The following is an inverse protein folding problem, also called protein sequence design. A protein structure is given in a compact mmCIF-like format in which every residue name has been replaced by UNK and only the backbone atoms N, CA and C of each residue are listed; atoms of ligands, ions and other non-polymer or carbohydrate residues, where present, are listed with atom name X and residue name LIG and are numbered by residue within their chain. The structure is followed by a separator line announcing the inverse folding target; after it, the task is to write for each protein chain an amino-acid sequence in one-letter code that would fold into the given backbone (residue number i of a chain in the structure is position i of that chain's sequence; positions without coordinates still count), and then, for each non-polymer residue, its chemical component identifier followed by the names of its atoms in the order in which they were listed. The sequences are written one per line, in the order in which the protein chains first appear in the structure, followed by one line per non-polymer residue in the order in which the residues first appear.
data_IF_563072433786
#
_entry.id   IF_563072433786
#
_cell.length_a   1.000
_cell.length_b   1.000
_cell.length_c   1.000
_cell.angle_alpha   90.00
_cell.angle_beta   90.00
_cell.angle_gamma   90.00
#
_symmetry.space_group_name_H-M   'P 1'
#
loop_
_entity.id
_entity.type
_entity.pdbx_description
1 polymer ?
#
# COMPACT_ATOMS: atom_id res chain seq x y z
N UNK A 1 1.37 -2.08 4.41
CA UNK A 1 0.25 -2.81 5.04
C UNK A 1 -0.52 -3.68 4.85
N UNK A 2 -1.67 -2.70 3.72
CA UNK A 2 -2.89 -3.37 3.54
C UNK A 2 -2.71 -4.90 3.16
N UNK A 3 -1.52 -5.58 2.65
CA UNK A 3 -1.34 -6.93 2.29
C UNK A 3 -1.12 -7.96 3.81
N UNK A 4 -0.68 -6.70 4.61
CA UNK A 4 -0.31 -7.53 6.25
C UNK A 4 -1.46 -7.09 7.64
N UNK A 5 -2.78 -7.16 6.41
CA UNK A 5 -3.81 -6.75 7.31
C UNK A 5 -4.41 -7.11 9.00
N UNK A 6 -4.00 -8.41 8.91
CA UNK A 6 -4.12 -9.12 10.22
C UNK A 6 -2.85 -8.19 11.14
N UNK A 7 -1.54 -8.65 10.53
CA UNK A 7 -0.16 -7.91 11.79
C UNK A 7 -0.15 -6.48 11.98
N UNK A 8 -1.55 -5.56 11.33
CA UNK A 8 -1.34 -4.30 11.84
C UNK A 8 -2.94 -3.52 12.37
N UNK A 9 -3.83 -4.78 12.47
CA UNK A 9 -5.19 -4.76 13.32
C UNK A 9 -6.07 -4.25 12.28
N UNK A 10 -5.62 -4.30 10.95
CA UNK A 10 -6.50 -3.51 9.68
C UNK A 10 -7.62 -4.75 8.94
N UNK A 11 -7.50 -6.06 9.03
CA UNK A 11 -8.20 -7.44 8.73
C UNK A 11 -8.08 -8.66 9.59
N UNK A 12 -9.49 -9.29 9.41
CA UNK A 12 -9.22 -10.75 10.09
C UNK A 12 -7.93 -11.32 9.39
N UNK A 13 -7.62 -10.90 8.07
CA UNK A 13 -6.63 -11.77 7.20
C UNK A 13 -5.26 -11.01 6.23
N UNK A 14 -4.28 -11.59 6.46
CA UNK A 14 -3.94 -11.24 5.41
C UNK A 14 -3.83 -11.67 3.74
N UNK A 15 -3.71 -10.46 3.13
CA UNK A 15 -4.39 -11.03 2.14
C UNK A 15 -3.31 -11.36 0.80
N UNK A 16 -1.64 -11.31 1.83
CA UNK A 16 -0.89 -12.22 0.51
C UNK A 16 -0.06 -13.31 1.91
N UNK A 17 -1.19 -14.06 2.90
CA UNK A 17 -0.35 -14.94 3.83
C UNK A 17 0.35 -14.30 4.65
N UNK A 18 1.11 -15.10 5.81
CA UNK A 18 1.70 -14.89 6.83
C UNK A 18 3.32 -14.99 6.49
N UNK A 19 4.09 -13.70 5.78
CA UNK A 19 5.24 -13.64 5.59
C UNK A 19 5.98 -12.99 6.14
N UNK A 20 7.06 -13.42 6.98
CA UNK A 20 8.48 -12.53 7.89
C UNK A 20 9.09 -12.28 7.87
N UNK A 21 9.41 -11.88 6.68
CA UNK A 21 10.59 -10.46 5.61
C UNK A 21 9.76 -9.48 5.71
N UNK A 22 8.82 -8.89 6.79
CA UNK A 22 7.96 -7.34 6.52
C UNK A 22 8.75 -6.06 6.24
N UNK A 23 10.06 -6.46 6.79
CA UNK A 23 10.85 -4.88 6.83
C UNK A 23 12.06 -4.59 5.23
N UNK A 24 12.37 -6.16 4.99
CA UNK A 24 13.56 -6.03 4.00
C UNK A 24 12.01 -5.77 2.44
N UNK A 25 11.04 -6.33 3.10
CA UNK A 25 9.96 -5.53 2.00
C UNK A 25 8.97 -4.82 1.96
N UNK A 26 9.86 -3.73 3.02
CA UNK A 26 9.14 -2.20 2.59
C UNK A 26 10.34 -1.62 1.20
N UNK A 27 11.78 -1.64 1.61
CA UNK A 27 12.47 -1.34 0.50
C UNK A 27 11.98 -1.49 -0.89
N UNK A 28 11.93 -2.92 -1.01
CA UNK A 28 11.63 -3.61 -2.13
C UNK A 28 10.13 -2.96 -2.32
N UNK A 29 9.41 -3.18 -1.96
CA UNK A 29 8.11 -2.61 -2.66
C UNK A 29 7.90 -1.17 -2.64
N UNK A 30 8.60 -0.44 -2.05
CA UNK A 30 9.06 0.90 -2.17
C UNK A 30 9.44 1.38 -3.89
N UNK A 31 10.52 0.13 -3.83
CA UNK A 31 11.83 0.72 -5.34
C UNK A 31 10.01 -0.02 -6.47
N UNK A 32 9.68 -1.05 -6.02
CA UNK A 32 8.55 -1.49 -7.21
C UNK A 32 7.56 -0.51 -7.24
N UNK A 33 6.86 0.35 -6.46
CA UNK A 33 5.89 1.16 -6.36
C UNK A 33 6.18 2.36 -7.17
N UNK A 34 7.13 3.05 -7.34
CA UNK A 34 7.88 4.06 -8.05
C UNK A 34 7.72 3.64 -9.17
N UNK A 35 8.40 2.41 -9.78
CA UNK A 35 8.04 1.35 -11.14
C UNK A 35 6.93 1.04 -12.25
N UNK A 36 6.11 1.01 -10.81
CA UNK A 36 4.37 0.78 -11.16
C UNK A 36 4.10 2.27 -11.42
N UNK A 37 4.16 3.24 -10.52
CA UNK A 37 4.07 4.51 -10.65
C UNK A 37 4.53 5.43 -12.49
N UNK A 38 5.59 4.97 -12.61
CA UNK A 38 6.07 5.37 -13.65
C UNK A 38 5.51 4.45 -15.19
N UNK A 39 5.36 3.04 -14.96
CA UNK A 39 4.40 2.79 -15.96
C UNK A 39 3.19 3.24 -16.00
N UNK A 40 2.11 3.44 -14.67
CA UNK A 40 0.73 4.39 -15.15
C UNK A 40 0.77 5.94 -15.34
N UNK A 41 2.17 6.33 -15.44
CA UNK A 41 1.92 7.40 -16.05
C UNK A 41 2.82 7.40 -17.40
N UNK A 42 3.12 6.77 -18.16
CA UNK A 42 3.44 6.52 -19.61
C UNK A 42 2.63 5.55 -20.26
N UNK A 43 1.66 5.01 -19.78
CA UNK A 43 0.78 4.28 -20.25
C UNK A 43 -0.78 4.83 -19.93
N UNK A 44 -0.73 6.02 -19.53
CA UNK A 44 -1.71 7.26 -19.65
C UNK A 44 -2.97 6.96 -18.69
N UNK A 45 -2.43 6.08 -17.64
CA UNK A 45 -3.91 5.47 -16.32
C UNK A 45 -3.64 7.22 -15.29
N UNK A 46 -2.67 7.59 -15.28
CA UNK A 46 -2.56 8.18 -13.64
C UNK A 46 -1.91 9.76 -14.77
N UNK A 47 -2.31 10.47 -13.97
CA UNK A 47 -1.53 12.46 -13.98
C UNK A 47 -0.75 12.46 -12.48
N UNK A 48 0.19 13.66 -13.07
CA UNK A 48 1.16 14.19 -11.66
C UNK A 48 1.17 15.50 -11.98
N UNK A 49 0.89 15.99 -10.55
CA UNK A 49 1.07 17.75 -10.47
C UNK A 49 1.63 18.11 -9.61
N UNK A 50 2.36 19.18 -10.15
CA UNK A 50 3.50 20.00 -9.14
C UNK A 50 2.92 20.53 -8.08
N UNK A 51 3.43 20.23 -6.63
CA UNK A 51 2.98 20.85 -5.56
C UNK A 51 4.24 21.50 -4.46
N UNK A 52 4.02 22.21 -3.80
CA UNK A 52 5.34 23.09 -2.64
C UNK A 52 5.91 21.62 -2.01
N UNK A 53 5.33 20.43 -2.30
CA UNK A 53 5.86 19.87 -1.18
C UNK A 53 6.53 18.33 -2.36
N UNK A 54 6.78 18.89 -3.71
CA UNK A 54 7.03 17.62 -4.32
C UNK A 54 6.12 17.03 -4.91
N UNK A 55 5.61 16.18 -5.70
CA UNK A 55 4.30 15.36 -6.56
C UNK A 55 3.47 14.72 -6.24
N UNK A 56 2.51 15.40 -6.89
CA UNK A 56 1.33 14.45 -6.35
C UNK A 56 0.65 13.53 -7.57
N UNK A 57 0.41 12.74 -7.49
CA UNK A 57 -0.20 11.18 -8.26
C UNK A 57 -1.19 10.83 -8.09
N UNK A 58 -2.12 10.63 -9.07
CA UNK A 58 -3.47 10.66 -9.38
C UNK A 58 -3.89 9.60 -10.17
N UNK A 59 -4.86 8.91 -10.28
CA UNK A 59 -5.34 8.33 -11.20
C UNK A 59 -6.65 9.20 -12.13
N UNK A 60 -5.91 9.20 -13.45
CA UNK A 60 -7.27 10.02 -14.69
C UNK A 60 -8.44 9.12 -14.68
N UNK A 61 -9.23 9.45 -15.43
CA UNK A 61 -10.21 9.22 -15.92
C UNK A 61 -10.30 7.47 -16.50
N UNK A 62 -9.21 7.39 -17.59
CA UNK A 62 -8.87 6.37 -17.59
C UNK A 62 -8.60 5.23 -16.85
N UNK A 63 -7.58 5.79 -15.82
CA UNK A 63 -7.40 4.53 -14.49
C UNK A 63 -8.76 4.26 -13.70
N UNK A 64 -9.37 5.08 -13.31
CA UNK A 64 -10.51 4.84 -12.66
C UNK A 64 -11.25 3.25 -13.71
N UNK A 65 -11.48 4.21 -14.53
CA UNK A 65 -12.56 2.95 -15.34
C UNK A 65 -11.61 1.91 -15.34
N UNK A 66 -10.57 1.30 -15.52
CA UNK A 66 -9.46 0.14 -15.18
C UNK A 66 -9.69 -0.24 -14.23
N UNK A 67 -9.85 0.68 -12.68
CA UNK A 67 -10.23 0.18 -11.56
C UNK A 67 -11.23 -0.30 -11.12
N UNK A 68 -12.54 0.23 -11.94
CA UNK A 68 -14.44 -0.16 -11.83
C UNK A 68 -13.94 -1.52 -12.91
N UNK A 69 -13.42 -2.14 -13.62
CA UNK A 69 -13.37 -3.47 -14.59
C UNK A 69 -12.78 -4.27 -13.25
N UNK A 70 -11.98 -4.03 -12.79
CA UNK A 70 -11.75 -5.28 -11.52
C UNK A 70 -12.71 -5.69 -10.55
N UNK A 71 -13.18 -7.13 -11.21
CA UNK A 71 -13.98 -7.71 -10.37
C UNK A 71 -14.02 -9.09 -10.46
N UNK A 72 -13.06 -9.17 -9.10
CA UNK A 72 -12.71 -10.71 -8.34
C UNK A 72 -12.99 -10.03 -6.96
N UNK A 73 -13.33 -11.13 -6.26
CA UNK A 73 -13.50 -11.07 -4.57
C UNK A 73 -12.01 -10.63 -4.11
N UNK A 74 -10.90 -11.37 -4.64
CA UNK A 74 -9.74 -10.52 -4.45
C UNK A 74 -9.89 -8.59 -4.60
N UNK A 75 -9.78 -8.02 -6.16
CA UNK A 75 -9.63 -6.84 -6.00
C UNK A 75 -10.87 -5.94 -5.28
N UNK A 76 -12.03 -7.24 -4.52
CA UNK A 76 -13.18 -6.18 -3.54
C UNK A 76 -12.31 -6.52 -2.15
N UNK A 77 -11.96 -7.31 -2.02
CA UNK A 77 -11.06 -7.47 -0.49
C UNK A 77 -10.01 -6.94 -0.19
N UNK A 78 -8.93 -6.47 -1.16
CA UNK A 78 -7.28 -5.17 -1.60
C UNK A 78 -8.19 -3.52 -1.15
N UNK A 79 -9.30 -3.47 -2.12
CA UNK A 79 -9.29 -2.27 -1.87
C UNK A 79 -10.55 -1.61 -0.79
N UNK A 80 -10.92 -2.81 -0.05
CA UNK A 80 -11.69 -2.82 1.23
C UNK A 80 -10.41 -2.42 2.35
N UNK A 81 -9.43 -3.41 1.83
CA UNK A 81 -8.34 -3.17 2.98
C UNK A 81 -7.64 -1.77 2.71
N UNK A 82 -7.02 -1.74 1.56
CA UNK A 82 -6.54 -0.56 1.59
C UNK A 82 -7.45 0.81 2.01
N UNK A 83 -9.14 0.94 2.11
CA UNK A 83 -9.89 1.68 2.56
C UNK A 83 -9.80 1.79 3.90
N UNK A 84 -9.27 0.87 4.75
CA UNK A 84 -9.16 0.68 6.29
C UNK A 84 -8.00 1.10 6.20
N UNK A 85 -7.18 0.72 5.76
CA UNK A 85 -5.68 1.08 6.10
C UNK A 85 -5.42 2.77 6.01
N UNK A 86 -5.83 3.37 4.73
CA UNK A 86 -5.92 5.01 4.87
C UNK A 86 -7.10 5.37 5.85
N UNK A 87 -7.96 5.31 6.26
CA UNK A 87 -8.82 5.80 7.17
C UNK A 87 -7.77 5.27 8.78
N UNK A 88 -7.42 4.26 9.10
CA UNK A 88 -6.47 4.44 10.30
C UNK A 88 -4.97 5.14 9.92
N UNK A 89 -4.15 5.05 8.99
CA UNK A 89 -2.99 5.57 8.74
C UNK A 89 -2.96 6.97 8.29
N UNK A 90 -4.07 7.08 7.11
CA UNK A 90 -3.80 8.54 6.87
C UNK A 90 -3.12 9.49 6.40
N UNK A 91 -2.86 9.81 8.21
CA UNK A 91 -2.88 11.28 8.96
C UNK A 91 -1.59 10.84 9.69
N UNK A 92 -1.01 9.40 9.78
CA UNK A 92 0.02 8.89 10.26
C UNK A 92 1.55 10.00 10.08
N UNK A 93 2.43 10.72 10.35
CA UNK A 93 3.47 10.48 9.90
C UNK A 93 4.62 9.15 9.02
N UNK A 94 5.39 9.48 8.28
CA UNK A 94 6.11 8.65 7.85
C UNK A 94 6.77 8.02 8.70
N UNK A 95 8.08 8.76 9.44
CA UNK A 95 8.57 8.67 10.92
C UNK A 95 7.89 7.57 11.50
N UNK A 96 6.26 7.88 11.94
CA UNK A 96 5.97 7.37 12.74
C UNK A 96 5.21 5.75 12.50
N UNK A 97 5.19 5.93 11.23
CA UNK A 97 4.68 4.78 10.21
C UNK A 97 5.97 3.55 10.13
N UNK A 98 7.00 4.21 9.99
CA UNK A 98 8.17 3.34 9.69
C UNK A 98 8.37 2.70 11.03
N UNK A 99 8.43 3.92 12.33
CA UNK A 99 8.61 3.10 13.80
C UNK A 99 7.53 1.81 13.56
N UNK A 100 6.08 1.98 13.81
CA UNK A 100 5.12 1.14 13.48
C UNK A 100 5.89 -0.42 12.79
N UNK A 101 6.19 -0.11 11.53
CA UNK A 101 6.70 -1.70 10.44
C UNK A 101 8.01 -2.18 11.30
N UNK A 102 8.84 -1.46 11.59
CA UNK A 102 10.05 -1.81 12.76
C UNK A 102 9.49 -2.41 13.75
N UNK A 103 9.19 -2.02 14.97
CA UNK A 103 8.12 -2.90 16.03
C UNK A 103 7.72 -4.45 15.81
N UNK A 104 6.72 -4.64 14.50
CA UNK A 104 6.16 -5.32 14.18
C UNK A 104 6.94 -6.19 13.46
N UNK A 105 8.24 -6.13 12.75
CA UNK A 105 9.33 -6.86 11.99
C UNK A 105 9.84 -7.39 13.66
N UNK A 106 10.14 -6.68 14.46
CA UNK A 106 10.90 -6.81 15.94
C UNK A 106 10.14 -7.50 16.34
N UNK A 107 9.05 -7.67 16.61
CA UNK A 107 7.75 -8.37 17.26
C UNK A 107 7.91 -9.51 16.44
N UNK A 108 7.50 -10.17 15.22
CA UNK A 108 7.47 -11.19 14.53
C UNK A 108 9.08 -12.15 14.48
N UNK A 109 9.33 -11.32 14.82
CA UNK A 109 11.34 -11.99 15.10
C UNK A 109 11.31 -12.92 16.70
N UNK A 110 10.69 -12.14 17.34
CA UNK A 110 10.68 -11.96 18.63
C UNK A 110 9.46 -13.48 18.81
N UNK A 111 8.74 -13.90 18.73
CA UNK A 111 7.86 -14.93 18.27
C UNK A 111 8.17 -16.23 18.24
N UNK A 112 9.39 -16.24 17.88
CA UNK A 112 10.64 -17.71 17.47
C UNK A 112 11.21 -17.82 18.59
#
# INVERSE_FOLDING_TARGET
MAGYGRDFGIAEQNLHGENQFSFSEFSAKREQLNGALKSLLLDGFATVEHSPRGFLFGLNERGREFVKSMQSEYAAAYMETVKKTHRMFGKTSDASLLSKITKQAMDALKRR
#
